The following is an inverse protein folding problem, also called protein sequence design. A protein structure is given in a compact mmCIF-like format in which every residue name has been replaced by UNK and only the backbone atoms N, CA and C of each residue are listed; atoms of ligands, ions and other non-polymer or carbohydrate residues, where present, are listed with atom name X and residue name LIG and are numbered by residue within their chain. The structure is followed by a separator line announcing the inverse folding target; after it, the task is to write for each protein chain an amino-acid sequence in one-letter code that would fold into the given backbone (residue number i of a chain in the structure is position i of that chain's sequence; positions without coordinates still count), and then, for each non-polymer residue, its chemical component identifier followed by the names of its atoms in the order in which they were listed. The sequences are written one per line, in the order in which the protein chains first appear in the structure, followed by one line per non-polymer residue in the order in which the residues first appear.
data_IF_077001930277
#
_entry.id   IF_077001930277
#
_cell.length_a   1.000
_cell.length_b   1.000
_cell.length_c   1.000
_cell.angle_alpha   90.00
_cell.angle_beta   90.00
_cell.angle_gamma   90.00
#
_symmetry.space_group_name_H-M   'P 1'
#
loop_
_entity.id
_entity.type
_entity.pdbx_description
1 polymer ?
#
# COMPACT_ATOMS: atom_id res chain seq x y z
N UNK A 1 -2.25 8.14 22.32
CA UNK A 1 -1.57 7.71 21.54
C UNK A 1 -1.09 8.28 20.18
N UNK A 2 -0.24 8.70 19.79
CA UNK A 2 -0.18 9.01 18.71
C UNK A 2 0.19 8.24 17.10
N UNK A 3 -0.65 6.96 17.12
CA UNK A 3 -0.86 6.22 16.08
C UNK A 3 -1.08 6.72 15.19
N UNK A 4 -2.05 8.12 15.14
CA UNK A 4 -2.59 8.52 13.81
C UNK A 4 -1.56 8.80 12.88
N UNK A 5 0.05 9.12 13.40
CA UNK A 5 0.36 9.33 12.16
C UNK A 5 1.38 8.17 11.67
N UNK A 6 1.13 7.40 12.09
CA UNK A 6 1.22 6.30 11.36
C UNK A 6 0.47 5.83 9.69
N UNK A 7 -1.04 6.23 10.85
CA UNK A 7 -2.24 5.89 9.76
C UNK A 7 -2.36 7.07 8.46
N UNK A 8 -1.79 8.48 9.08
CA UNK A 8 -2.14 9.17 7.74
C UNK A 8 -1.05 9.12 6.65
N UNK A 9 0.14 8.92 7.48
CA UNK A 9 1.20 8.78 6.28
C UNK A 9 0.79 7.12 5.47
N UNK A 10 0.67 6.26 6.53
CA UNK A 10 -0.05 5.10 4.97
C UNK A 10 -0.93 5.59 4.01
N UNK A 11 -2.21 5.95 4.26
CA UNK A 11 -2.99 6.75 3.37
C UNK A 11 -2.60 7.70 2.77
N UNK A 12 -1.66 8.37 2.62
CA UNK A 12 -0.83 9.14 1.19
C UNK A 12 0.10 8.44 0.84
N UNK A 13 0.14 7.62 1.05
CA UNK A 13 1.36 6.39 0.42
C UNK A 13 0.90 5.51 -0.75
N UNK A 14 -0.86 5.45 -0.36
CA UNK A 14 -1.75 4.63 -1.22
C UNK A 14 -2.52 5.19 -2.25
N UNK A 15 -2.87 4.62 -3.36
CA UNK A 15 -3.62 5.42 -4.79
C UNK A 15 -4.41 4.09 -4.69
N UNK A 16 -5.51 4.24 -4.10
CA UNK A 16 -6.79 2.86 -4.31
C UNK A 16 -6.51 2.73 -5.83
N UNK A 17 -7.26 3.84 -6.63
CA UNK A 17 -6.62 2.94 -8.00
C UNK A 17 -5.81 2.54 -8.73
N UNK A 18 -4.61 2.98 -8.65
CA UNK A 18 -3.68 2.29 -9.11
C UNK A 18 -3.20 1.24 -7.59
N UNK A 19 -3.06 1.19 -7.24
CA UNK A 19 -2.95 0.20 -6.03
C UNK A 19 -4.00 -0.78 -6.24
N UNK A 20 -4.88 -0.53 -6.47
CA UNK A 20 -5.95 -1.58 -6.41
C UNK A 20 -5.73 -3.39 -6.16
N UNK A 21 -4.96 -3.90 -7.04
CA UNK A 21 -4.58 -5.08 -7.52
C UNK A 21 -4.00 -5.54 -6.30
N UNK A 22 -2.92 -4.45 -5.90
CA UNK A 22 -2.23 -4.85 -4.56
C UNK A 22 -2.97 -5.02 -3.10
N UNK A 23 -3.96 -4.29 -3.04
CA UNK A 23 -4.96 -4.63 -1.78
C UNK A 23 -5.80 -5.64 -2.33
N UNK A 24 -6.29 -5.89 -3.36
CA UNK A 24 -6.70 -6.76 -3.36
C UNK A 24 -6.26 -8.13 -2.63
N UNK A 25 -5.07 -8.31 -3.34
CA UNK A 25 -3.94 -9.61 -3.13
C UNK A 25 -3.48 -9.40 -1.71
N UNK A 26 -3.31 -8.12 -1.17
CA UNK A 26 -3.34 -8.62 0.45
C UNK A 26 -4.45 -9.00 1.04
N UNK A 27 -5.21 -8.85 1.04
CA UNK A 27 -6.46 -9.30 1.67
C UNK A 27 -6.57 -10.48 1.57
N UNK A 28 -6.91 -10.70 0.45
CA UNK A 28 -6.91 -12.59 0.11
C UNK A 28 -5.82 -12.88 0.92
N UNK A 29 -4.39 -12.34 0.88
CA UNK A 29 -3.77 -13.28 1.11
C UNK A 29 -3.44 -13.35 2.94
N UNK A 30 -3.58 -12.10 3.42
CA UNK A 30 -3.60 -11.98 5.04
C UNK A 30 -4.91 -12.51 5.68
N UNK A 31 -6.01 -12.15 5.17
CA UNK A 31 -7.34 -12.45 5.61
C UNK A 31 -8.32 -13.52 5.16
N UNK A 32 -8.24 -13.97 3.55
CA UNK A 32 -8.55 -14.64 3.36
C UNK A 32 -9.77 -13.93 2.72
N UNK A 33 -9.89 -12.74 2.25
CA UNK A 33 -10.85 -11.63 2.08
C UNK A 33 -11.35 -11.53 0.52
N UNK A 34 -11.94 -11.81 -0.11
CA UNK A 34 -12.41 -11.48 -1.57
C UNK A 34 -12.64 -10.05 -1.98
N UNK A 35 -12.22 -8.86 -1.88
CA UNK A 35 -13.14 -7.61 -1.68
C UNK A 35 -14.21 -7.76 -2.74
N UNK A 36 -14.06 -8.34 -3.76
CA UNK A 36 -14.54 -8.25 -5.04
C UNK A 36 -16.54 -8.76 -4.73
N UNK A 37 -16.11 -9.59 -3.74
CA UNK A 37 -17.55 -10.53 -3.33
C UNK A 37 -17.65 -9.67 -2.26
N UNK A 38 -16.83 -8.85 -1.41
CA UNK A 38 -17.63 -8.30 -0.08
C UNK A 38 -17.89 -7.21 0.11
N UNK A 39 -17.60 -6.49 -1.02
CA UNK A 39 -17.83 -4.59 -1.34
C UNK A 39 -19.13 -4.35 -0.77
N UNK A 40 -20.31 -4.90 -0.72
CA UNK A 40 -21.32 -4.35 -0.25
C UNK A 40 -21.52 -4.85 0.97
N UNK A 41 -20.71 -5.32 1.93
CA UNK A 41 -21.13 -5.67 3.36
C UNK A 41 -20.03 -5.52 4.41
N UNK A 42 -18.57 -4.69 3.47
CA UNK A 42 -17.49 -3.96 4.13
C UNK A 42 -17.66 -2.65 3.95
N UNK A 43 -18.00 -2.04 5.77
CA UNK A 43 -18.14 -0.80 5.54
C UNK A 43 -16.49 0.23 5.35
N UNK A 44 -16.56 1.48 4.82
CA UNK A 44 -15.34 1.81 4.30
C UNK A 44 -14.09 1.44 5.85
N UNK A 45 -14.83 2.16 7.19
CA UNK A 45 -14.01 2.42 8.70
C UNK A 45 -13.41 0.85 8.37
N UNK A 46 -14.49 -0.15 8.67
CA UNK A 46 -13.71 -1.46 8.23
C UNK A 46 -12.64 -2.11 7.76
N UNK A 47 -12.81 -1.55 6.30
CA UNK A 47 -11.71 -1.59 5.40
C UNK A 47 -10.61 -1.06 5.72
N UNK A 48 -10.54 -0.05 5.76
CA UNK A 48 -9.34 1.31 6.23
C UNK A 48 -8.97 0.12 7.18
N UNK A 49 -9.45 0.12 8.34
CA UNK A 49 -8.95 -0.96 9.84
C UNK A 49 -7.87 -1.88 9.30
N UNK A 50 -8.58 -2.51 8.44
CA UNK A 50 -8.24 -4.26 7.54
C UNK A 50 -6.61 -3.59 7.04
N UNK A 51 -7.00 -2.56 5.87
CA UNK A 51 -5.70 -2.47 5.55
C UNK A 51 -4.48 -1.93 6.24
N UNK A 52 -4.63 -0.76 7.15
CA UNK A 52 -3.83 -0.45 7.98
C UNK A 52 -3.35 -1.35 8.70
N UNK A 53 -4.31 -2.70 9.15
CA UNK A 53 -3.30 -4.22 9.97
C UNK A 53 -2.78 -4.86 9.16
N UNK A 54 -2.69 -4.80 7.85
CA UNK A 54 -2.14 -5.92 7.32
C UNK A 54 -0.77 -6.25 7.74
N UNK A 55 -0.37 -7.61 7.52
CA UNK A 55 1.01 -7.72 7.96
C UNK A 55 2.28 -7.32 7.04
N UNK A 56 3.39 -7.29 7.51
CA UNK A 56 4.31 -6.29 6.57
C UNK A 56 5.14 -7.72 5.32
N UNK A 57 4.42 -8.84 5.05
CA UNK A 57 4.91 -9.87 3.81
C UNK A 57 3.72 -9.61 2.95
N UNK A 58 2.67 -8.75 3.22
CA UNK A 58 1.70 -8.53 2.00
C UNK A 58 2.34 -7.52 1.56
N UNK A 59 2.18 -7.84 0.00
CA UNK A 59 2.72 -7.14 -1.08
C UNK A 59 2.49 -5.08 -1.23
N UNK A 60 1.31 -5.20 -0.53
CA UNK A 60 0.64 -3.52 -0.39
C UNK A 60 1.57 -3.29 0.73
N UNK A 61 2.25 -3.78 1.90
CA UNK A 61 3.11 -3.23 3.03
C UNK A 61 4.23 -3.10 2.42
N UNK A 62 4.48 -3.85 1.69
CA UNK A 62 6.13 -4.27 1.02
C UNK A 62 5.50 -2.52 0.46
N UNK A 63 5.06 -2.60 -0.98
CA UNK A 63 4.97 -1.31 -1.70
C UNK A 63 4.77 -0.23 -0.58
N UNK A 64 4.15 -0.05 0.45
CA UNK A 64 4.33 1.71 1.01
C UNK A 64 5.72 1.38 1.69
N UNK A 65 6.45 0.33 2.26
CA UNK A 65 7.42 0.60 2.72
C UNK A 65 8.58 0.82 1.94
N UNK A 66 8.65 0.65 0.59
CA UNK A 66 9.42 1.45 -0.57
C UNK A 66 8.94 2.42 -1.18
N UNK A 67 8.06 3.36 -0.70
CA UNK A 67 7.44 4.68 -0.88
C UNK A 67 7.75 5.70 -0.13
N UNK A 68 7.99 4.92 1.07
CA UNK A 68 8.50 5.68 2.34
C UNK A 68 9.79 5.68 2.84
N UNK A 69 10.69 4.76 1.82
CA UNK A 69 12.15 4.55 2.06
C UNK A 69 12.75 6.01 1.72
N UNK A 70 13.65 6.11 3.03
CA UNK A 70 14.45 7.24 2.76
C UNK A 70 15.87 7.24 3.09
N UNK A 71 16.83 7.40 2.21
CA UNK A 71 18.23 7.09 1.97
C UNK A 71 18.62 7.31 3.74
N UNK A 72 18.35 7.91 4.24
CA UNK A 72 18.67 7.53 5.90
C UNK A 72 18.64 6.66 6.62
N UNK A 73 17.77 5.94 6.25
CA UNK A 73 16.62 4.39 6.98
C UNK A 73 18.49 3.44 6.03
N UNK A 74 18.92 3.68 5.32
CA UNK A 74 19.85 2.55 5.15
C UNK A 74 19.87 1.68 3.90
N UNK A 75 20.23 0.78 3.70
CA UNK A 75 20.12 -0.15 2.19
C UNK A 75 21.12 -0.02 1.28
N UNK A 76 20.57 -0.67 0.45
CA UNK A 76 20.71 -0.60 -0.83
C UNK A 76 19.99 0.43 -1.45
N UNK A 77 20.62 1.86 -1.61
CA UNK A 77 20.67 2.68 -2.57
C UNK A 77 19.63 2.81 -4.12
N UNK A 78 20.61 1.89 -4.48
CA UNK A 78 20.14 1.98 -5.56
C UNK A 78 18.74 1.24 -6.31
N UNK A 79 19.06 0.19 -5.06
CA UNK A 79 17.95 -1.08 -5.42
C UNK A 79 16.48 -0.22 -4.84
N UNK A 80 17.29 0.59 -4.15
CA UNK A 80 15.50 1.01 -3.82
C UNK A 80 15.21 2.35 -4.26
N UNK A 81 16.13 2.88 -5.09
CA UNK A 81 15.63 3.45 -6.31
C UNK A 81 14.60 3.31 -6.82
N UNK A 82 15.23 2.10 -7.78
CA UNK A 82 14.71 1.52 -8.53
C UNK A 82 13.39 1.08 -8.32
N UNK A 83 13.04 0.18 -6.68
CA UNK A 83 11.88 0.05 -6.59
C UNK A 83 10.88 1.33 -6.06
N UNK A 84 11.65 2.24 -5.93
CA UNK A 84 10.61 3.54 -5.89
C UNK A 84 10.24 4.30 -6.94
N UNK A 85 11.07 3.93 -7.84
CA UNK A 85 10.41 4.04 -9.44
C UNK A 85 9.65 3.41 -10.00
N UNK A 86 9.43 2.24 -10.25
CA UNK A 86 8.61 1.11 -10.28
C UNK A 86 7.35 1.51 -9.33
N UNK A 87 7.23 1.55 -8.50
CA UNK A 87 5.69 1.89 -7.50
C UNK A 87 5.44 3.16 -6.90
N UNK A 88 6.11 3.93 -8.11
CA UNK A 88 5.61 5.67 -7.08
C UNK A 88 3.93 5.81 -7.69
N UNK A 89 4.16 6.80 -6.97
CA UNK A 89 2.34 7.30 -6.97
C UNK A 89 1.83 8.26 -8.56
N UNK A 90 1.06 8.01 -9.21
CA UNK A 90 0.64 8.85 -10.07
C UNK A 90 1.16 8.47 -11.20
N UNK A 91 1.34 7.14 -11.54
CA UNK A 91 2.26 6.94 -12.74
C UNK A 91 1.09 6.86 -14.07
N UNK A 92 -0.03 6.62 -13.40
CA UNK A 92 -0.93 6.30 -14.23
C UNK A 92 -1.26 6.91 -15.26
N UNK A 93 -0.92 8.42 -15.56
CA UNK A 93 -1.14 9.01 -16.88
C UNK A 93 -0.08 8.82 -17.28
N UNK A 94 1.14 9.05 -16.71
CA UNK A 94 2.94 8.90 -17.48
C UNK A 94 3.12 7.53 -18.94
N UNK A 95 1.97 6.73 -18.58
CA UNK A 95 2.14 5.51 -18.72
C UNK A 95 1.75 5.74 -20.79
N UNK A 96 0.93 6.40 -20.70
CA UNK A 96 0.63 6.96 -21.85
C UNK A 96 1.13 7.09 -23.35
N UNK A 97 2.67 7.94 -22.49
CA UNK A 97 3.52 8.70 -23.06
C UNK A 97 4.20 7.69 -23.82
#
# INVERSE_FOLDING_TARGET
MPKAKGEEEQEKLIDFEQDAEYIYASFLQAYGINLLKVQNELTWTEFKALLNALPDNTIMQQIIEIRAWKPEYGGDKNKMRKLQAKYSLGKEGEDNG
#
